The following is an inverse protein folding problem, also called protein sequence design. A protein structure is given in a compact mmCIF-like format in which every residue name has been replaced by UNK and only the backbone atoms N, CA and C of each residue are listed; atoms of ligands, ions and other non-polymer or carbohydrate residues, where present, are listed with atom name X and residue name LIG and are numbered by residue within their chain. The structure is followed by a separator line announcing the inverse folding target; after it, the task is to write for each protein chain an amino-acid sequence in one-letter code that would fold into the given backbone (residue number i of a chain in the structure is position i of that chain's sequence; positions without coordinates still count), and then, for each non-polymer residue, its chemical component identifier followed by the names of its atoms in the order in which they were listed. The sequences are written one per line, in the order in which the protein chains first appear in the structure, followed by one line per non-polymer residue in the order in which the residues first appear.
data_IF_948321997054
#
_entry.id   IF_948321997054
#
_cell.length_a   1.000
_cell.length_b   1.000
_cell.length_c   1.000
_cell.angle_alpha   90.00
_cell.angle_beta   90.00
_cell.angle_gamma   90.00
#
_symmetry.space_group_name_H-M   'P 1'
#
loop_
_entity.id
_entity.type
_entity.pdbx_description
1 polymer ?
#
# COMPACT_ATOMS: atom_id res chain seq x y z
N UNK A 1 -15.96 16.62 -1.09
CA UNK A 1 -15.89 15.23 -1.36
C UNK A 1 -15.12 14.50 -2.14
N UNK A 2 -13.52 14.04 -2.00
CA UNK A 2 -12.85 13.48 -2.75
C UNK A 2 -13.28 12.14 -3.02
N UNK A 3 -14.29 11.60 -4.02
CA UNK A 3 -14.42 10.23 -3.84
C UNK A 3 -12.69 9.61 -4.41
N UNK A 4 -12.38 8.74 -3.57
CA UNK A 4 -11.47 8.02 -3.52
C UNK A 4 -12.15 6.77 -4.30
N UNK A 5 -12.29 6.55 -5.78
CA UNK A 5 -12.41 5.84 -6.55
C UNK A 5 -11.49 4.62 -6.27
N UNK A 6 -12.23 3.42 -5.16
CA UNK A 6 -11.41 2.63 -4.61
C UNK A 6 -11.05 1.76 -5.63
N UNK A 7 -9.99 1.79 -5.83
CA UNK A 7 -8.87 1.04 -7.07
C UNK A 7 -8.23 -0.36 -6.47
N UNK A 8 -9.18 -1.30 -6.91
CA UNK A 8 -8.91 -2.38 -6.35
C UNK A 8 -7.63 -3.12 -6.79
N UNK A 9 -6.72 -2.94 -5.82
CA UNK A 9 -5.13 -3.35 -6.09
C UNK A 9 -5.47 -5.09 -7.26
N UNK A 10 -4.85 -5.08 -7.91
CA UNK A 10 -5.06 -6.25 -8.76
C UNK A 10 -3.21 -6.91 -8.91
N UNK A 11 -3.59 -8.69 -8.86
CA UNK A 11 -2.42 -9.06 -8.42
C UNK A 11 -1.57 -8.98 -10.13
N UNK A 12 -0.62 -8.60 -9.76
CA UNK A 12 0.53 -8.83 -11.27
C UNK A 12 1.03 -9.81 -11.68
N UNK A 13 1.24 -11.00 -11.23
CA UNK A 13 1.64 -12.43 -10.81
C UNK A 13 1.84 -12.77 -12.44
N UNK A 14 0.82 -12.82 -13.44
CA UNK A 14 0.55 -12.98 -14.36
C UNK A 14 0.84 -12.22 -15.52
N UNK A 15 1.74 -10.72 -15.53
CA UNK A 15 2.27 -9.93 -15.85
C UNK A 15 4.04 -10.16 -16.24
N UNK A 16 3.82 -10.49 -17.57
CA UNK A 16 5.39 -10.61 -18.81
C UNK A 16 6.04 -9.20 -18.77
N UNK A 17 7.38 -9.59 -18.67
CA UNK A 17 8.40 -8.48 -19.06
C UNK A 17 8.55 -7.09 -17.84
N UNK A 18 8.79 -5.78 -18.75
CA UNK A 18 8.47 -4.64 -18.32
C UNK A 18 7.66 -4.37 -17.32
N UNK A 19 6.54 -4.74 -17.69
CA UNK A 19 4.66 -4.32 -17.03
C UNK A 19 4.92 -4.62 -15.53
N UNK A 20 5.85 -5.54 -15.16
CA UNK A 20 6.15 -6.22 -13.75
C UNK A 20 6.80 -5.27 -12.90
N UNK A 21 7.57 -4.49 -13.77
CA UNK A 21 8.32 -3.16 -12.67
C UNK A 21 7.05 -2.85 -11.55
N UNK A 22 7.58 -2.30 -10.22
CA UNK A 22 6.82 -1.54 -9.27
C UNK A 22 6.40 -0.69 -9.77
N UNK A 23 7.17 0.63 -10.43
CA UNK A 23 7.13 1.59 -10.61
C UNK A 23 6.20 2.28 -12.10
N UNK A 24 5.36 0.94 -12.16
CA UNK A 24 4.40 0.96 -13.51
C UNK A 24 2.97 1.19 -12.54
N UNK A 25 3.06 0.90 -10.83
CA UNK A 25 2.15 0.88 -10.85
C UNK A 25 1.35 2.32 -10.35
N UNK A 26 0.27 2.42 -10.40
CA UNK A 26 -0.14 3.86 -10.12
C UNK A 26 -0.28 3.25 -8.40
N UNK A 27 0.26 4.97 -8.13
CA UNK A 27 0.37 5.14 -6.58
C UNK A 27 -1.42 4.98 -5.76
N UNK A 28 -2.47 5.17 -6.74
CA UNK A 28 -3.71 5.07 -6.20
C UNK A 28 -3.83 3.91 -5.91
N UNK A 29 -3.13 2.96 -6.57
CA UNK A 29 -3.66 1.58 -6.03
C UNK A 29 -2.58 0.81 -4.95
N UNK A 30 -1.05 1.60 -4.98
CA UNK A 30 -0.70 1.12 -4.08
C UNK A 30 -0.94 1.84 -2.88
N UNK A 31 -1.73 3.16 -2.59
CA UNK A 31 -2.76 3.43 -1.63
C UNK A 31 -3.70 2.79 -1.38
N UNK A 32 -4.49 2.32 -2.03
CA UNK A 32 -5.44 1.35 -2.24
C UNK A 32 -5.11 -0.37 -1.13
N UNK A 33 -3.65 -0.61 -1.65
CA UNK A 33 -3.37 -1.37 -1.41
C UNK A 33 -3.22 -1.63 0.58
N UNK A 34 -2.82 -0.44 1.01
CA UNK A 34 -2.28 -0.27 1.79
C UNK A 34 -3.44 0.05 3.16
N UNK A 35 -4.73 0.49 2.44
CA UNK A 35 -5.76 0.74 2.94
C UNK A 35 -6.88 -0.37 3.00
N UNK A 36 -6.23 -1.08 2.12
CA UNK A 36 -6.92 -3.13 2.11
C UNK A 36 -5.99 -3.49 3.47
N UNK A 37 -4.83 -3.92 3.58
CA UNK A 37 -3.98 -4.47 4.72
C UNK A 37 -4.46 -3.84 5.96
N UNK A 38 -4.56 -2.73 6.34
CA UNK A 38 -4.45 -1.70 7.08
C UNK A 38 -5.89 -2.19 7.74
N UNK A 39 -7.15 -2.98 7.25
CA UNK A 39 -8.64 -3.29 7.43
C UNK A 39 -8.43 -4.69 7.82
N UNK A 40 -7.77 -5.04 7.38
CA UNK A 40 -7.95 -6.56 7.47
C UNK A 40 -6.89 -6.80 8.67
N UNK A 41 -5.70 -6.47 8.81
CA UNK A 41 -4.74 -6.98 9.71
C UNK A 41 -4.92 -5.85 10.63
N UNK A 42 -5.26 -6.44 12.30
CA UNK A 42 -5.35 -5.65 13.48
C UNK A 42 -4.25 -4.59 13.42
N UNK A 43 -4.06 -3.99 12.87
CA UNK A 43 -2.57 -3.18 12.82
C UNK A 43 -1.88 -3.97 11.44
N UNK A 44 -1.04 -3.14 10.45
CA UNK A 44 0.15 -3.79 9.46
C UNK A 44 1.34 -2.80 10.19
N UNK A 45 1.95 -4.01 10.85
CA UNK A 45 3.90 -3.17 11.63
C UNK A 45 3.82 -2.16 10.29
N UNK A 46 4.87 -1.66 10.48
CA UNK A 46 5.88 -0.48 9.32
C UNK A 46 6.78 -1.28 8.70
N UNK A 47 7.39 -2.03 9.45
CA UNK A 47 8.38 -2.71 9.01
C UNK A 47 7.54 -4.13 7.70
N UNK A 48 7.15 -4.51 8.19
CA UNK A 48 6.00 -5.78 7.38
C UNK A 48 4.77 -4.67 5.90
N UNK A 49 4.90 -3.56 6.03
CA UNK A 49 4.59 -2.86 4.83
C UNK A 49 4.79 -2.90 3.85
N UNK A 50 6.49 -2.91 3.51
CA UNK A 50 6.96 -3.32 2.38
C UNK A 50 6.49 -4.61 1.34
N UNK A 51 6.85 -5.63 2.14
CA UNK A 51 6.46 -6.83 2.71
C UNK A 51 4.81 -7.45 2.27
N UNK A 52 4.25 -6.95 2.96
CA UNK A 52 2.20 -7.06 2.67
C UNK A 52 1.84 -6.57 1.40
N UNK A 53 2.48 -5.38 0.96
CA UNK A 53 1.84 -4.91 0.00
C UNK A 53 2.34 -5.17 -1.39
N UNK A 54 3.68 -5.41 -1.39
CA UNK A 54 4.55 -6.21 -2.30
C UNK A 54 3.79 -7.40 -3.07
N UNK A 55 3.26 -8.15 -1.87
CA UNK A 55 2.46 -9.65 -2.02
C UNK A 55 1.09 -9.35 -2.43
N UNK A 56 0.22 -8.31 -2.22
CA UNK A 56 -1.03 -8.00 -2.62
C UNK A 56 -0.81 -8.14 -4.40
N UNK A 57 0.52 -7.91 -4.56
CA UNK A 57 0.87 -7.37 -6.25
C UNK A 57 1.24 -8.55 -6.85
N UNK A 58 1.33 -9.81 -6.14
CA UNK A 58 2.45 -10.80 -6.60
C UNK A 58 3.81 -10.79 -6.53
N UNK A 59 4.48 -9.80 -5.71
CA UNK A 59 5.64 -9.99 -5.69
C UNK A 59 6.22 -11.09 -4.26
N UNK A 60 7.49 -11.97 -4.86
CA UNK A 60 8.08 -12.90 -4.00
C UNK A 60 9.03 -11.50 -2.71
N UNK A 61 9.39 -10.95 -3.26
CA UNK A 61 10.44 -10.21 -2.84
C UNK A 61 10.38 -8.38 -3.07
N UNK A 62 10.67 -7.54 -2.22
CA UNK A 62 11.25 -6.53 -2.25
C UNK A 62 11.71 -5.55 -3.39
N UNK A 63 10.84 -5.42 -4.83
CA UNK A 63 11.46 -4.93 -5.46
C UNK A 63 12.76 -3.69 -5.44
N UNK A 64 13.80 -3.34 -5.96
CA UNK A 64 14.38 -2.24 -5.88
C UNK A 64 13.54 -0.47 -5.93
N UNK A 65 13.73 0.25 -4.91
CA UNK A 65 12.95 1.18 -5.10
C UNK A 65 11.64 1.02 -4.56
N UNK A 66 10.64 0.27 -4.53
CA UNK A 66 9.47 -0.38 -3.91
C UNK A 66 8.93 0.20 -2.56
N UNK A 67 10.29 -0.10 -1.47
CA UNK A 67 9.94 0.20 -0.51
C UNK A 67 9.72 1.90 -0.34
N UNK A 68 10.57 3.32 -0.94
CA UNK A 68 10.43 4.29 -0.79
C UNK A 68 9.26 4.71 -1.82
N UNK A 69 8.68 4.51 -2.62
CA UNK A 69 7.40 4.50 -3.13
C UNK A 69 6.49 3.57 -2.10
N UNK A 70 6.23 3.01 -1.39
CA UNK A 70 5.17 2.44 -0.71
C UNK A 70 5.64 3.44 0.46
N UNK A 71 6.58 3.67 1.36
CA UNK A 71 6.54 5.20 2.38
C UNK A 71 6.06 6.34 1.80
N UNK A 72 6.39 6.51 0.87
CA UNK A 72 6.06 7.67 0.57
C UNK A 72 4.44 7.71 0.30
N UNK A 73 3.62 6.89 -0.30
CA UNK A 73 2.25 6.62 -0.13
C UNK A 73 1.69 6.19 0.89
N UNK A 74 2.18 5.60 1.96
CA UNK A 74 2.00 5.83 3.49
C UNK A 74 1.98 6.95 3.74
N UNK A 75 3.07 7.96 4.08
CA UNK A 75 2.94 9.01 4.87
C UNK A 75 2.00 9.83 4.35
N UNK A 76 1.78 10.03 2.66
CA UNK A 76 0.73 11.31 2.26
C UNK A 76 -1.08 10.56 2.73
N UNK A 77 -1.27 8.97 3.03
CA UNK A 77 -2.57 8.68 3.79
C UNK A 77 -2.37 8.79 5.20
N UNK A 78 -1.24 9.51 5.79
CA UNK A 78 -1.56 9.57 7.09
C UNK A 78 -1.44 11.23 7.32
N UNK A 79 -0.94 11.77 6.37
CA UNK A 79 -1.00 13.26 6.13
C UNK A 79 -2.51 13.73 5.90
N UNK A 80 -3.03 13.26 4.86
CA UNK A 80 -4.55 12.96 4.52
C UNK A 80 -5.40 12.57 5.86
N UNK A 81 -4.47 11.97 6.91
CA UNK A 81 -6.02 11.06 8.40
C UNK A 81 -6.83 10.46 7.80
N UNK A 82 -6.21 9.71 6.92
CA UNK A 82 -7.18 8.25 5.90
C UNK A 82 -6.43 7.28 7.27
N UNK A 83 -5.01 7.38 7.86
CA UNK A 83 -4.31 6.35 8.12
C UNK A 83 -3.50 7.08 9.31
N UNK A 84 -3.60 6.16 10.60
CA UNK A 84 -2.51 6.36 11.85
C UNK A 84 -1.90 5.81 11.60
N UNK A 85 -0.64 6.21 12.25
CA UNK A 85 0.79 4.87 13.04
C UNK A 85 0.77 5.09 14.55
N UNK A 86 -0.05 4.24 15.05
CA UNK A 86 0.26 4.33 16.04
C UNK A 86 0.82 2.75 17.09
N UNK A 87 2.12 3.23 17.88
CA UNK A 87 2.83 2.09 18.37
C UNK A 87 3.70 1.07 17.17
N UNK A 88 3.73 1.84 16.24
CA UNK A 88 4.35 0.71 15.40
C UNK A 88 3.66 -0.08 14.16
N UNK A 89 2.15 0.40 14.37
CA UNK A 89 1.30 -0.49 13.74
C UNK A 89 0.47 0.88 13.04
N UNK A 90 0.08 0.41 11.43
CA UNK A 90 -0.82 1.54 10.84
C UNK A 90 -2.36 0.71 10.90
N UNK A 91 -2.94 2.00 10.90
CA UNK A 91 -4.13 0.99 11.29
C UNK A 91 -4.85 2.79 10.36
N UNK A 92 -6.71 2.04 10.11
CA UNK A 92 -7.32 3.45 9.88
C UNK A 92 -7.66 4.41 10.58
N UNK A 93 -7.75 5.30 10.45
CA UNK A 93 -8.11 6.45 11.01
C UNK A 93 -9.62 6.42 11.56
N UNK A 94 -10.45 6.34 12.17
CA UNK A 94 -12.31 6.02 12.45
C UNK A 94 -12.43 7.59 12.66
N UNK A 95 -11.55 8.46 12.86
CA UNK A 95 -12.32 9.94 13.11
C UNK A 95 -12.85 10.95 12.32
N UNK A 96 -13.61 10.21 11.64
CA UNK A 96 -14.15 11.07 10.21
C UNK A 96 -15.86 10.35 10.62
#
# INVERSE_FOLDING_TARGET
PVEHKALIPRDRSDLKGSYKKFNYIPKEEIQAAIIRLSKHCYGLHEDELAYAVCDVFGYRSIPKGADSIIDSAKNELIEQKILELSSGFLRINHGL
#
